data_IF_975736010075
#
_entry.id   IF_975736010075
#
_cell.length_a   1.000
_cell.length_b   1.000
_cell.length_c   1.000
_cell.angle_alpha   90.00
_cell.angle_beta   90.00
_cell.angle_gamma   90.00
#
_symmetry.space_group_name_H-M   'P 1'
#
loop_
_entity.id
_entity.type
_entity.pdbx_description
1 polymer ?
#
# COMPACT_ATOMS: atom_id res chain seq x y z
N UNK A 1 -12.12 1.02 10.71
CA UNK A 1 -13.38 0.86 10.04
C UNK A 1 -12.62 0.86 8.48
N UNK A 2 -13.12 -0.10 7.62
CA UNK A 2 -12.33 0.28 6.51
C UNK A 2 -13.34 1.14 5.56
N UNK A 3 -12.38 2.09 5.38
CA UNK A 3 -13.50 2.97 3.92
C UNK A 3 -13.83 2.16 2.77
N UNK A 4 -14.86 2.27 2.32
CA UNK A 4 -15.55 1.01 1.49
C UNK A 4 -15.05 1.61 0.22
N UNK A 5 -14.59 2.64 -0.14
CA UNK A 5 -14.32 3.28 -1.39
C UNK A 5 -13.19 2.04 -2.03
N UNK A 6 -11.97 1.73 -0.87
CA UNK A 6 -10.79 1.42 -0.61
C UNK A 6 -11.17 -0.57 -1.24
N UNK A 7 -12.24 -1.27 -1.23
CA UNK A 7 -12.79 -2.61 -0.86
C UNK A 7 -12.70 -3.39 -2.05
N UNK A 8 -12.14 -4.53 -2.69
CA UNK A 8 -12.56 -5.04 -3.68
C UNK A 8 -13.85 -5.65 -3.89
N UNK A 9 -14.28 -5.79 -4.77
CA UNK A 9 -15.32 -6.66 -5.66
C UNK A 9 -15.61 -7.50 -4.81
N UNK A 10 -14.89 -9.02 -4.41
CA UNK A 10 -15.45 -9.98 -3.65
C UNK A 10 -15.63 -10.10 -2.33
N UNK A 11 -15.42 -8.97 -2.03
CA UNK A 11 -15.75 -8.59 -0.43
C UNK A 11 -16.53 -6.91 -0.26
N UNK A 12 -17.16 -7.25 -1.57
CA UNK A 12 -18.64 -5.67 -1.46
C UNK A 12 -18.34 -4.61 -1.71
N UNK A 13 -16.68 -4.27 -2.42
CA UNK A 13 -16.68 -2.84 -2.55
C UNK A 13 -16.48 -2.68 -3.98
N UNK A 14 -16.05 -1.33 -4.38
CA UNK A 14 -16.16 -0.69 -5.95
C UNK A 14 -15.06 -1.22 -6.54
N UNK A 15 -13.61 -1.80 -5.81
CA UNK A 15 -12.47 -1.96 -6.91
C UNK A 15 -12.09 -3.04 -7.54
N UNK A 16 -11.58 -3.19 -8.65
CA UNK A 16 -10.90 -4.73 -8.95
C UNK A 16 -10.17 -4.74 -8.77
N UNK A 17 -9.33 -6.12 -8.89
CA UNK A 17 -7.41 -6.58 -8.21
C UNK A 17 -6.59 -5.59 -9.02
N UNK A 18 -6.95 -5.11 -9.96
CA UNK A 18 -6.19 -4.01 -10.86
C UNK A 18 -5.99 -2.71 -10.13
N UNK A 19 -7.19 -2.04 -9.90
CA UNK A 19 -7.45 -0.63 -9.19
C UNK A 19 -6.86 -0.57 -7.80
N UNK A 20 -6.65 -2.09 -7.10
CA UNK A 20 -6.24 -2.03 -5.96
C UNK A 20 -4.68 -2.39 -6.32
N UNK A 21 -3.80 -2.73 -7.03
CA UNK A 21 -2.49 -2.80 -8.18
C UNK A 21 -2.05 -1.04 -8.10
N UNK A 22 -3.05 -0.32 -8.61
CA UNK A 22 -2.68 1.32 -9.53
C UNK A 22 -2.83 1.77 -7.62
N UNK A 23 -3.30 1.52 -7.07
CA UNK A 23 -3.63 2.14 -5.23
C UNK A 23 -2.52 2.28 -4.76
N UNK A 24 -2.10 0.80 -4.72
CA UNK A 24 -0.92 1.05 -3.63
C UNK A 24 0.06 1.12 -4.46
N UNK A 25 0.42 0.87 -5.73
CA UNK A 25 1.54 1.87 -5.94
C UNK A 25 1.20 3.25 -6.19
N UNK A 26 0.36 4.52 -6.26
CA UNK A 26 0.32 5.73 -5.77
C UNK A 26 0.47 6.05 -4.58
N UNK A 27 -0.05 4.94 -3.66
CA UNK A 27 -0.08 5.51 -2.44
C UNK A 27 1.94 5.34 -2.07
N UNK A 28 2.49 4.54 -2.18
CA UNK A 28 3.81 3.88 -2.47
C UNK A 28 4.98 5.47 -2.39
N UNK A 29 4.15 5.47 -4.02
CA UNK A 29 4.94 6.46 -4.83
C UNK A 29 4.87 7.80 -3.70
N UNK A 30 3.70 8.13 -3.13
CA UNK A 30 3.27 9.36 -3.11
C UNK A 30 4.14 9.46 -1.75
N UNK A 31 4.23 8.09 -0.61
CA UNK A 31 4.89 7.98 0.50
C UNK A 31 6.78 8.13 0.15
N UNK A 32 6.92 7.56 -0.49
CA UNK A 32 8.35 7.94 -1.30
C UNK A 32 8.94 9.10 -1.07
N UNK A 33 8.00 9.80 -2.59
CA UNK A 33 8.20 11.27 -2.78
C UNK A 33 8.64 11.93 -0.47
N UNK A 34 7.55 11.75 -0.23
CA UNK A 34 7.24 12.49 1.09
C UNK A 34 8.46 11.95 1.76
N UNK A 35 8.36 10.23 1.82
CA UNK A 35 10.19 10.27 2.95
C UNK A 35 11.02 10.92 2.68
N UNK A 36 11.74 11.51 1.53
CA UNK A 36 12.63 12.52 0.65
C UNK A 36 13.09 13.63 1.55
N UNK A 37 11.34 13.68 2.15
CA UNK A 37 11.55 15.18 2.63
C UNK A 37 11.60 14.80 4.57
N UNK A 38 12.11 14.05 4.71
CA UNK A 38 11.80 13.83 6.40
C UNK A 38 13.48 13.77 6.66
N UNK A 39 14.03 14.64 7.73
CA UNK A 39 15.49 14.85 7.94
C UNK A 39 15.55 13.61 9.18
N UNK A 40 16.13 13.31 9.45
CA UNK A 40 17.16 12.03 10.40
C UNK A 40 15.91 10.85 11.55
N UNK A 41 15.79 10.06 11.51
CA UNK A 41 14.96 8.90 12.74
C UNK A 41 13.80 8.65 11.73
N UNK A 42 13.76 8.45 10.69
CA UNK A 42 12.69 7.09 9.74
C UNK A 42 12.79 6.17 10.76
N UNK A 43 11.30 6.02 11.08
CA UNK A 43 10.88 4.64 11.87
C UNK A 43 10.64 2.89 10.81
N UNK A 44 11.47 2.44 11.12
CA UNK A 44 11.82 1.36 10.28
C UNK A 44 10.14 0.64 10.00
N UNK A 45 9.39 1.21 10.87
CA UNK A 45 8.21 0.37 10.30
C UNK A 45 7.55 1.12 9.08
N UNK A 46 7.85 2.23 9.04
CA UNK A 46 7.49 3.16 7.34
C UNK A 46 7.74 2.59 6.99
N UNK A 47 9.49 2.42 6.62
CA UNK A 47 10.20 1.56 5.52
C UNK A 47 9.50 -0.04 5.61
N UNK A 48 9.24 -0.83 6.19
CA UNK A 48 8.81 -2.24 6.06
C UNK A 48 7.32 -2.01 5.21
N UNK A 49 6.65 -0.85 5.87
CA UNK A 49 5.30 -1.04 5.13
C UNK A 49 5.48 -0.69 3.65
N UNK A 50 6.76 -0.13 2.99
CA UNK A 50 6.94 0.60 1.59
C UNK A 50 7.38 -0.58 1.09
N UNK A 51 8.45 -1.65 1.62
CA UNK A 51 8.83 -2.76 1.31
C UNK A 51 7.82 -3.52 0.96
N UNK A 52 6.77 -3.73 1.94
CA UNK A 52 5.35 -4.72 1.63
C UNK A 52 4.95 -4.40 0.41
N UNK A 53 4.07 -3.31 0.49
CA UNK A 53 3.24 -2.55 -0.54
C UNK A 53 4.33 -2.29 -1.81
N UNK A 54 5.02 -2.34 -1.93
CA UNK A 54 5.96 -3.02 -3.55
C UNK A 54 5.85 -4.63 -3.61
N UNK A 55 5.92 -5.24 -3.07
CA UNK A 55 6.20 -6.73 -2.87
C UNK A 55 4.42 -7.42 -3.35
N UNK A 56 3.23 -6.67 -2.60
CA UNK A 56 2.43 -6.86 -2.86
C UNK A 56 1.50 -5.87 -3.97
N UNK A 57 2.58 -5.16 -4.37
CA UNK A 57 2.16 -4.82 -6.17
C UNK A 57 2.58 -5.68 -6.88
N UNK A 58 3.56 -6.71 -6.94
CA UNK A 58 3.85 -7.81 -7.28
C UNK A 58 3.57 -9.01 -7.13
N UNK A 59 2.27 -8.97 -6.38
CA UNK A 59 2.09 -10.11 -6.14
C UNK A 59 2.96 -11.33 -5.12
N UNK A 60 3.79 -10.89 -4.51
CA UNK A 60 4.68 -11.32 -3.98
C UNK A 60 4.31 -11.76 -2.24
N UNK A 61 3.73 -10.66 -1.93
CA UNK A 61 3.37 -10.52 -0.93
C UNK A 61 2.17 -10.82 -0.32
N UNK A 62 1.61 -11.59 0.78
CA UNK A 62 0.20 -12.13 0.98
C UNK A 62 -0.63 -10.62 1.20
N UNK A 63 -1.94 -10.69 1.39
CA UNK A 63 -2.38 -9.69 2.48
C UNK A 63 -2.36 -9.38 3.39
N UNK A 64 -2.05 -10.92 4.29
CA UNK A 64 -1.75 -10.76 5.38
C UNK A 64 -0.23 -10.21 6.07
N UNK A 65 0.73 -9.85 5.00
CA UNK A 65 1.84 -8.79 5.61
C UNK A 65 2.05 -7.47 5.13
N UNK A 66 0.63 -7.08 4.39
CA UNK A 66 0.41 -5.91 4.15
C UNK A 66 -0.69 -5.73 4.84
N UNK A 67 -0.70 -6.01 5.63
CA UNK A 67 -2.04 -5.36 6.96
C UNK A 67 -1.26 -4.81 8.22
#
# INVERSE_FOLDING_TARGET
>A
MRDNRFVVVHRGGPLTKDHHHQLIRWARKCSEHVLSLIDENIDKRLINALYVAKEWEKEKATVGEAR
#
